data_IF_069006108824
#
_entry.id   IF_069006108824
#
_cell.length_a   1.000
_cell.length_b   1.000
_cell.length_c   1.000
_cell.angle_alpha   90.00
_cell.angle_beta   90.00
_cell.angle_gamma   90.00
#
_symmetry.space_group_name_H-M   'P 1'
#
loop_
_entity.id
_entity.type
_entity.pdbx_description
1 polymer ?
#
# COMPACT_ATOMS: atom_id res chain seq x y z
N UNK A 1 6.58 -1.15 12.75
CA UNK A 1 7.12 -0.37 13.80
C UNK A 1 7.14 0.82 13.33
N UNK A 2 6.54 1.88 13.19
CA UNK A 2 7.04 3.06 13.00
C UNK A 2 7.37 3.86 13.97
N UNK A 3 8.21 5.18 13.09
CA UNK A 3 9.22 5.78 14.30
C UNK A 3 7.82 7.18 14.75
N UNK A 4 8.50 7.30 16.28
CA UNK A 4 7.97 8.22 17.18
C UNK A 4 8.66 9.65 16.66
N UNK A 5 8.02 10.42 16.81
CA UNK A 5 8.78 11.78 16.85
C UNK A 5 9.23 11.98 18.63
N UNK A 6 10.56 13.04 18.59
CA UNK A 6 10.95 13.22 19.91
C UNK A 6 9.94 14.06 20.51
N UNK A 7 9.81 13.56 21.76
CA UNK A 7 9.41 14.56 22.94
C UNK A 7 9.87 15.25 23.68
N UNK A 8 11.29 15.52 23.45
CA UNK A 8 12.41 16.67 23.90
C UNK A 8 13.30 16.85 22.94
N UNK A 9 13.09 18.80 23.17
CA UNK A 9 13.42 19.54 22.11
C UNK A 9 14.69 19.18 21.33
N UNK A 10 15.61 19.13 22.71
CA UNK A 10 17.05 18.93 22.22
C UNK A 10 17.44 17.49 22.12
N UNK A 11 16.37 16.56 22.02
CA UNK A 11 16.90 15.27 22.17
C UNK A 11 17.17 14.84 20.67
N UNK A 12 18.56 13.66 21.11
CA UNK A 12 19.22 13.40 19.80
C UNK A 12 18.48 11.87 19.09
N UNK A 13 17.26 11.68 19.87
CA UNK A 13 16.90 10.18 18.60
C UNK A 13 17.54 9.07 19.25
N UNK A 14 16.77 8.17 18.98
CA UNK A 14 17.19 7.24 19.23
C UNK A 14 16.71 5.61 18.27
N UNK A 15 17.75 5.62 17.78
CA UNK A 15 17.49 4.18 16.44
C UNK A 15 16.71 3.03 16.65
N UNK A 16 17.63 2.70 18.01
CA UNK A 16 17.54 1.52 18.83
C UNK A 16 15.58 1.25 19.34
N UNK A 17 15.00 2.57 19.52
CA UNK A 17 13.58 2.81 19.88
C UNK A 17 12.78 2.99 18.93
N UNK A 18 13.01 3.72 17.77
CA UNK A 18 12.73 4.12 16.41
C UNK A 18 12.35 5.59 17.15
N UNK A 19 12.65 6.58 17.79
CA UNK A 19 12.66 7.82 17.96
C UNK A 19 13.46 8.52 17.35
N UNK A 20 12.87 9.55 16.16
CA UNK A 20 13.51 10.46 15.43
C UNK A 20 14.11 11.76 16.26
N UNK A 21 15.04 12.58 15.67
CA UNK A 21 15.42 13.91 16.12
C UNK A 21 14.40 14.96 15.73
N UNK A 22 13.34 14.80 14.54
CA UNK A 22 12.23 15.50 14.99
C UNK A 22 11.43 15.85 16.23
N UNK A 23 11.36 17.14 16.47
CA UNK A 23 10.48 17.50 17.70
C UNK A 23 9.08 17.04 17.50
N UNK A 24 8.70 16.74 18.45
CA UNK A 24 6.90 16.88 18.33
C UNK A 24 6.48 18.37 18.35
N UNK A 25 6.87 19.28 19.11
CA UNK A 25 6.72 20.74 18.97
C UNK A 25 6.78 21.25 17.66
N UNK A 26 7.82 20.94 16.84
CA UNK A 26 8.08 21.55 15.40
C UNK A 26 6.70 20.82 14.53
N UNK A 27 6.43 19.21 14.89
CA UNK A 27 5.19 18.70 14.06
C UNK A 27 3.71 19.83 14.29
N UNK A 28 3.81 19.66 15.64
CA UNK A 28 2.48 20.37 16.09
C UNK A 28 2.50 21.76 15.46
N UNK A 29 3.49 22.52 15.26
CA UNK A 29 3.64 24.18 15.02
C UNK A 29 3.18 24.10 13.60
N UNK A 30 3.80 23.20 12.63
CA UNK A 30 3.76 22.92 11.53
C UNK A 30 2.20 22.74 10.93
N UNK A 31 1.40 21.61 12.08
CA UNK A 31 0.27 20.97 11.27
C UNK A 31 -0.73 22.06 12.49
N UNK A 32 -0.66 22.84 12.75
CA UNK A 32 -1.68 24.21 13.28
C UNK A 32 -1.36 25.35 12.42
N UNK A 33 -0.57 25.66 11.63
CA UNK A 33 -0.04 26.75 10.87
C UNK A 33 -0.65 25.81 9.34
N UNK A 34 -0.88 24.67 9.09
CA UNK A 34 -1.13 24.21 7.82
C UNK A 34 -3.02 24.17 7.44
N UNK A 35 -2.99 24.03 8.84
CA UNK A 35 -4.65 23.70 9.69
C UNK A 35 -4.90 25.00 8.98
N UNK A 36 -4.66 26.01 9.48
CA UNK A 36 -4.89 27.75 9.80
C UNK A 36 -4.85 28.29 8.47
N UNK A 37 -3.56 28.23 7.82
CA UNK A 37 -3.15 28.76 6.43
C UNK A 37 -4.00 28.25 5.16
N UNK A 38 -3.73 27.12 5.39
CA UNK A 38 -4.22 26.22 4.07
C UNK A 38 -5.72 25.34 4.20
N UNK A 39 -6.41 25.42 4.97
CA UNK A 39 -7.56 24.08 5.63
C UNK A 39 -7.17 22.79 5.79
N UNK A 40 -5.83 22.71 5.74
CA UNK A 40 -5.67 21.10 5.25
C UNK A 40 -4.77 20.32 6.50
N UNK A 41 -6.05 19.09 6.55
CA UNK A 41 -5.10 18.76 8.03
C UNK A 41 -3.77 17.53 7.14
N UNK A 42 -3.04 17.74 7.83
CA UNK A 42 -1.80 16.78 7.58
C UNK A 42 -1.40 15.39 7.94
N UNK A 43 -2.56 15.60 8.70
CA UNK A 43 -3.02 13.98 9.60
C UNK A 43 -2.11 13.63 11.20
N UNK A 44 -2.44 12.83 11.54
CA UNK A 44 -1.34 12.30 12.52
C UNK A 44 0.11 12.17 12.45
N UNK A 45 0.83 12.65 13.37
CA UNK A 45 1.78 12.85 13.86
C UNK A 45 2.44 11.75 15.00
N UNK A 46 1.84 11.18 15.68
CA UNK A 46 2.07 10.68 16.62
C UNK A 46 0.53 9.64 17.15
N UNK A 47 1.76 8.45 17.52
CA UNK A 47 0.63 7.10 17.51
C UNK A 47 0.00 6.38 16.50
N UNK A 48 0.52 6.67 15.15
CA UNK A 48 -0.07 6.29 14.06
C UNK A 48 0.40 4.65 13.71
N UNK A 49 0.44 4.22 14.69
CA UNK A 49 0.87 2.30 14.39
C UNK A 49 0.08 1.72 13.57
N UNK A 50 -0.65 2.05 13.28
CA UNK A 50 -2.10 1.49 11.97
C UNK A 50 -1.94 1.06 11.31
N UNK A 51 -0.60 0.75 10.89
CA UNK A 51 -0.84 0.09 9.29
C UNK A 51 -1.59 -1.23 9.06
N UNK A 52 -2.05 -1.03 9.09
CA UNK A 52 -3.36 -2.34 8.01
C UNK A 52 -3.07 -3.42 6.91
N UNK A 53 -2.64 -4.67 6.68
CA UNK A 53 -2.81 -4.62 5.62
C UNK A 53 -4.27 -6.07 5.81
N UNK A 54 -4.84 -6.04 5.06
CA UNK A 54 -6.22 -6.61 4.53
C UNK A 54 -6.29 -7.17 3.41
N UNK A 55 -6.46 -8.90 3.36
CA UNK A 55 -6.52 -9.58 1.99
C UNK A 55 -7.88 -10.36 2.34
N UNK A 56 -8.71 -10.57 1.34
CA UNK A 56 -9.04 -11.62 0.83
C UNK A 56 -9.25 -12.71 -0.65
N UNK A 57 -9.93 -14.07 -0.57
CA UNK A 57 -9.45 -14.64 -1.64
C UNK A 57 -11.00 -15.40 -1.98
N UNK A 58 -11.29 -15.42 -2.80
CA UNK A 58 -12.54 -15.86 -3.55
C UNK A 58 -12.19 -16.78 -4.69
N UNK A 59 -12.03 -18.33 -4.37
CA UNK A 59 -12.13 -19.17 -5.38
C UNK A 59 -13.68 -20.35 -5.80
N UNK A 60 -13.96 -19.93 -6.70
CA UNK A 60 -15.13 -21.04 -7.34
C UNK A 60 -14.78 -21.84 -8.39
N UNK A 61 -15.62 -22.92 -8.46
CA UNK A 61 -15.43 -23.85 -9.69
C UNK A 61 -16.92 -24.72 -9.38
N UNK A 62 -17.27 -25.01 -11.04
CA UNK A 62 -18.07 -25.29 -11.22
C UNK A 62 -17.66 -26.68 -12.63
N UNK A 63 -18.27 -28.00 -12.23
CA UNK A 63 -18.16 -28.87 -13.39
C UNK A 63 -19.40 -29.22 -14.22
N UNK A 64 -19.31 -28.82 -15.10
CA UNK A 64 -20.57 -29.30 -15.68
C UNK A 64 -20.62 -30.79 -17.06
N UNK A 65 -20.96 -31.86 -16.87
CA UNK A 65 -21.39 -32.74 -17.86
C UNK A 65 -22.16 -32.20 -18.91
N UNK A 66 -21.96 -31.46 -20.05
CA UNK A 66 -22.93 -30.85 -21.05
C UNK A 66 -23.60 -32.45 -21.87
N UNK A 67 -22.48 -33.40 -21.56
CA UNK A 67 -22.33 -34.92 -23.09
C UNK A 67 -22.05 -35.53 -22.40
N UNK A 68 -22.29 -36.88 -22.14
CA UNK A 68 -21.12 -37.88 -21.69
C UNK A 68 -19.63 -37.80 -22.52
N UNK A 69 -19.47 -37.36 -22.87
CA UNK A 69 -18.36 -36.96 -23.78
C UNK A 69 -17.42 -35.80 -23.75
N UNK A 70 -17.96 -34.79 -22.92
CA UNK A 70 -17.91 -33.66 -22.77
C UNK A 70 -17.92 -33.12 -21.92
N UNK A 71 -17.09 -32.35 -20.70
CA UNK A 71 -17.07 -32.29 -19.41
C UNK A 71 -16.00 -30.35 -19.81
N UNK A 72 -16.99 -29.45 -19.05
CA UNK A 72 -16.84 -27.83 -19.26
C UNK A 72 -16.05 -27.66 -17.67
N UNK A 73 -15.14 -27.24 -17.61
CA UNK A 73 -14.80 -27.09 -15.97
C UNK A 73 -14.40 -25.33 -16.05
N UNK A 74 -15.20 -24.53 -15.27
CA UNK A 74 -14.84 -23.23 -14.96
C UNK A 74 -14.84 -22.61 -13.66
N UNK A 75 -13.51 -22.12 -14.12
CA UNK A 75 -13.17 -21.59 -12.37
C UNK A 75 -12.88 -20.35 -12.31
N UNK A 76 -13.42 -19.52 -11.14
CA UNK A 76 -12.76 -18.28 -10.74
C UNK A 76 -11.90 -17.84 -10.04
N UNK A 77 -11.40 -17.12 -10.10
CA UNK A 77 -10.25 -16.81 -9.01
C UNK A 77 -10.28 -15.34 -8.72
N UNK A 78 -10.45 -14.82 -7.05
CA UNK A 78 -10.24 -13.32 -7.23
C UNK A 78 -9.58 -13.14 -5.71
N UNK A 79 -8.41 -12.55 -5.64
CA UNK A 79 -7.52 -11.74 -4.85
C UNK A 79 -7.83 -10.52 -4.71
N UNK A 80 -7.89 -10.13 -3.32
CA UNK A 80 -7.88 -8.36 -3.00
C UNK A 80 -7.22 -8.39 -1.73
N UNK A 81 -5.89 -7.63 -1.96
CA UNK A 81 -4.98 -7.36 -0.90
C UNK A 81 -5.00 -5.59 -0.54
N UNK A 82 -5.16 -5.17 0.40
CA UNK A 82 -5.14 -3.82 0.84
C UNK A 82 -3.64 -3.32 1.64
N UNK A 83 -2.81 -2.57 1.65
CA UNK A 83 -1.43 -2.21 2.44
C UNK A 83 -1.57 -0.62 2.65
N UNK A 84 -1.10 -0.53 3.93
CA UNK A 84 -1.08 0.75 4.22
C UNK A 84 0.74 0.61 4.44
N UNK A 85 1.24 1.38 3.44
CA UNK A 85 2.85 2.02 3.05
C UNK A 85 3.07 3.48 3.93
N UNK A 86 4.03 3.43 4.33
CA UNK A 86 4.95 4.34 4.24
C UNK A 86 5.45 5.44 3.63
N UNK A 87 5.11 6.84 3.84
CA UNK A 87 5.87 7.35 2.31
C UNK A 87 7.31 6.94 2.29
N UNK A 88 7.45 7.34 0.70
CA UNK A 88 8.62 6.68 -0.36
C UNK A 88 9.39 7.18 0.51
N UNK A 89 10.73 6.84 0.64
CA UNK A 89 12.12 7.40 1.58
C UNK A 89 13.16 8.10 0.54
N UNK A 90 12.85 7.60 -0.84
CA UNK A 90 13.82 7.37 -1.80
C UNK A 90 13.63 8.59 -2.80
N UNK A 91 12.32 9.55 -2.53
CA UNK A 91 11.76 10.63 -3.35
C UNK A 91 12.64 12.40 -2.69
N UNK A 92 13.36 12.03 -1.54
CA UNK A 92 14.63 13.47 -1.10
C UNK A 92 15.13 14.00 -2.51
N UNK A 93 15.24 15.10 -2.62
CA UNK A 93 15.87 16.13 -3.53
C UNK A 93 17.11 16.32 -3.00
N UNK A 94 17.42 15.97 -1.62
CA UNK A 94 18.91 16.37 -0.65
C UNK A 94 19.59 15.00 -1.11
N UNK A 95 20.81 15.43 -1.13
CA UNK A 95 21.71 13.90 -1.46
C UNK A 95 23.07 13.75 -0.59
N UNK A 96 21.98 14.05 0.30
CA UNK A 96 22.63 13.43 1.73
C UNK A 96 22.60 11.85 1.92
N UNK A 97 23.49 11.74 2.70
CA UNK A 97 23.75 10.44 2.86
C UNK A 97 22.71 9.56 3.85
N UNK A 98 22.06 10.12 4.93
CA UNK A 98 20.58 10.04 5.49
C UNK A 98 19.44 10.69 5.06
N UNK A 99 19.01 10.83 3.76
CA UNK A 99 17.70 11.30 3.02
C UNK A 99 16.73 10.55 3.22
N UNK A 100 16.47 9.90 4.40
CA UNK A 100 15.44 9.16 4.12
C UNK A 100 14.06 9.99 4.65
N UNK A 101 13.02 9.99 4.43
CA UNK A 101 11.85 10.98 4.47
C UNK A 101 11.14 10.42 5.87
N UNK A 102 11.69 9.34 6.55
CA UNK A 102 10.88 8.80 7.14
C UNK A 102 12.28 8.46 8.53
N UNK A 103 12.43 8.62 9.22
CA UNK A 103 13.53 7.73 10.18
C UNK A 103 14.47 8.71 11.44
N UNK A 104 15.40 8.46 11.52
CA UNK A 104 16.37 9.42 12.55
C UNK A 104 16.21 10.73 12.31
N UNK A 105 16.57 11.07 11.10
CA UNK A 105 16.53 12.59 10.74
C UNK A 105 15.37 13.41 10.02
N UNK A 106 14.41 12.31 9.94
CA UNK A 106 13.64 12.92 9.36
C UNK A 106 11.89 12.44 9.45
N UNK A 107 11.44 13.46 9.99
CA UNK A 107 9.05 12.67 9.80
C UNK A 107 8.42 12.76 9.68
N UNK A 108 7.59 12.47 9.23
CA UNK A 108 6.09 12.80 7.91
C UNK A 108 4.91 12.55 9.11
N UNK A 109 3.87 13.29 8.54
CA UNK A 109 2.66 13.24 8.66
C UNK A 109 1.35 12.11 8.23
N UNK A 110 1.01 11.63 8.91
CA UNK A 110 0.20 10.73 8.18
C UNK A 110 -0.32 10.73 7.08
N UNK A 111 -0.83 11.67 6.74
CA UNK A 111 -1.27 11.91 5.27
C UNK A 111 -0.21 11.64 4.61
N UNK A 112 0.82 11.54 4.46
CA UNK A 112 2.06 11.76 3.12
C UNK A 112 1.93 9.85 3.31
N UNK A 113 1.13 9.21 3.78
CA UNK A 113 1.27 7.87 3.87
C UNK A 113 0.49 7.32 2.83
N UNK A 114 0.58 6.43 2.38
CA UNK A 114 -0.82 5.97 1.28
C UNK A 114 -0.87 4.61 1.24
N UNK A 115 -1.97 3.89 0.85
CA UNK A 115 -2.23 2.26 0.48
C UNK A 115 -2.37 2.07 -1.04
N UNK A 116 -1.77 0.83 -0.65
CA UNK A 116 -1.67 -0.12 -2.41
C UNK A 116 -2.79 -1.19 -2.48
N UNK A 117 -3.63 -1.07 -3.08
CA UNK A 117 -4.53 -1.98 -3.78
C UNK A 117 -4.49 -2.73 -4.72
N UNK A 118 -4.08 -4.12 -4.71
CA UNK A 118 -3.83 -5.16 -5.49
C UNK A 118 -5.12 -5.81 -5.98
N UNK A 119 -5.44 -6.07 -6.87
CA UNK A 119 -6.59 -6.86 -7.02
C UNK A 119 -6.71 -7.49 -8.25
N UNK A 120 -6.09 -9.28 -8.13
CA UNK A 120 -5.92 -10.37 -9.43
C UNK A 120 -7.18 -10.59 -9.51
N UNK A 121 -8.05 -10.62 -10.61
CA UNK A 121 -9.41 -11.62 -10.87
C UNK A 121 -9.10 -12.21 -12.29
N UNK A 122 -9.43 -13.84 -12.35
CA UNK A 122 -8.89 -14.64 -13.07
C UNK A 122 -10.51 -15.27 -13.18
N UNK A 123 -10.16 -16.04 -15.17
CA UNK A 123 -11.61 -16.89 -15.24
C UNK A 123 -10.92 -17.80 -16.07
N UNK A 124 -10.83 -19.18 -15.81
CA UNK A 124 -10.42 -20.03 -16.57
C UNK A 124 -11.72 -21.30 -16.91
N UNK A 125 -11.67 -21.44 -18.07
CA UNK A 125 -12.81 -22.37 -19.18
C UNK A 125 -11.28 -23.49 -19.61
N UNK A 126 -12.23 -24.70 -19.06
CA UNK A 126 -11.68 -26.17 -19.79
C UNK A 126 -12.46 -26.72 -20.25
N UNK A 127 -12.21 -27.15 -21.76
CA UNK A 127 -13.64 -27.76 -22.25
C UNK A 127 -12.77 -29.34 -22.20
N UNK A 128 -12.52 -30.41 -22.34
CA UNK A 128 -12.56 -31.93 -22.15
C UNK A 128 -13.20 -32.61 -23.26
N UNK A 129 -13.36 -32.46 -24.20
CA UNK A 129 -13.88 -33.68 -25.43
C UNK A 129 -13.14 -34.97 -25.83
N UNK A 130 -14.04 -36.01 -25.57
CA UNK A 130 -13.73 -37.09 -26.06
C UNK A 130 -14.53 -37.45 -27.39
N UNK A 131 -13.76 -37.55 -28.11
CA UNK A 131 -14.39 -37.71 -30.00
C UNK A 131 -14.62 -39.29 -30.40
N UNK A 132 -13.59 -39.94 -29.79
CA UNK A 132 -13.99 -41.19 -30.21
C UNK A 132 -12.60 -42.06 -29.27
N UNK A 133 -12.50 -43.47 -29.23
CA UNK A 133 -11.94 -44.46 -28.42
C UNK A 133 -10.17 -43.55 -28.42
N UNK A 134 -9.67 -43.42 -29.50
CA UNK A 134 -8.14 -43.08 -30.08
C UNK A 134 -8.21 -41.64 -29.90
N UNK A 135 -10.00 -40.19 -30.11
CA UNK A 135 -9.44 -39.14 -30.08
C UNK A 135 -9.41 -38.30 -28.91
N UNK A 136 -8.94 -37.58 -28.11
CA UNK A 136 -9.25 -36.30 -27.28
C UNK A 136 -8.63 -35.14 -27.68
N UNK A 137 -9.79 -34.10 -27.17
CA UNK A 137 -9.41 -32.36 -27.00
C UNK A 137 -9.43 -32.44 -25.46
N UNK A 138 -8.25 -31.54 -25.41
CA UNK A 138 -8.56 -30.42 -24.40
C UNK A 138 -8.43 -28.70 -24.52
N UNK A 139 -9.63 -28.10 -24.41
CA UNK A 139 -9.58 -26.92 -24.90
C UNK A 139 -9.29 -25.99 -23.19
N UNK A 140 -8.34 -25.15 -23.60
CA UNK A 140 -8.10 -24.33 -21.71
C UNK A 140 -8.08 -22.63 -22.38
N UNK A 141 -9.14 -21.76 -22.09
CA UNK A 141 -8.52 -20.61 -21.75
C UNK A 141 -8.88 -19.94 -20.24
N UNK A 142 -7.71 -18.81 -20.69
CA UNK A 142 -7.86 -18.02 -19.52
C UNK A 142 -7.94 -16.49 -19.74
N UNK A 143 -8.62 -16.07 -19.04
CA UNK A 143 -8.40 -14.25 -18.44
C UNK A 143 -8.23 -14.18 -17.06
N UNK A 144 -7.16 -13.29 -17.40
CA UNK A 144 -6.80 -12.67 -16.13
C UNK A 144 -6.94 -11.00 -16.31
N UNK A 145 -7.43 -10.57 -15.08
CA UNK A 145 -7.36 -9.05 -15.12
C UNK A 145 -6.79 -8.79 -13.73
N UNK A 146 -5.63 -7.71 -13.67
CA UNK A 146 -4.81 -7.21 -12.83
C UNK A 146 -5.29 -5.84 -12.11
N UNK A 147 -5.14 -5.15 -11.33
CA UNK A 147 -5.58 -3.81 -11.05
C UNK A 147 -4.46 -3.34 -9.65
N UNK A 148 -4.12 -2.71 -9.94
CA UNK A 148 -2.68 -2.31 -9.10
C UNK A 148 -2.98 -0.42 -8.87
N UNK A 149 -3.29 -0.19 -8.09
CA UNK A 149 -3.72 1.16 -7.41
C UNK A 149 -3.19 1.61 -6.52
N UNK A 150 -2.90 2.97 -6.30
CA UNK A 150 -2.11 4.01 -4.94
C UNK A 150 -2.99 4.75 -4.18
N UNK A 151 -4.16 4.59 -3.80
CA UNK A 151 -4.80 6.09 -2.78
C UNK A 151 -3.80 6.56 -1.37
N UNK A 152 -3.74 7.86 -1.73
CA UNK A 152 -3.85 8.68 -0.98
C UNK A 152 -4.32 8.91 0.54
N UNK A 153 -3.54 8.91 1.28
CA UNK A 153 -4.54 9.03 2.60
C UNK A 153 -5.17 10.78 3.23
N UNK A 154 -4.42 11.57 2.76
CA UNK A 154 -4.94 13.12 2.21
C UNK A 154 -5.78 13.15 1.37
N UNK A 155 -6.24 14.69 1.50
CA UNK A 155 -6.72 15.17 0.04
C UNK A 155 -5.90 15.87 -0.70
N UNK A 156 -6.09 16.43 -1.65
CA UNK A 156 -4.86 16.99 -2.38
C UNK A 156 -4.09 17.94 -2.09
N UNK A 157 -2.96 18.04 -1.90
CA UNK A 157 -2.21 18.90 -1.30
C UNK A 157 -0.72 18.60 -1.61
N UNK A 158 0.02 20.13 -1.82
CA UNK A 158 1.31 20.17 -2.72
C UNK A 158 2.11 19.06 -1.41
N UNK A 159 2.93 18.59 -2.06
CA UNK A 159 4.16 17.46 -1.55
C UNK A 159 5.29 18.90 -0.73
N UNK A 160 5.30 18.29 0.44
CA UNK A 160 6.35 19.94 0.82
C UNK A 160 7.53 19.25 1.65
N UNK A 161 8.73 19.11 1.46
CA UNK A 161 9.74 19.11 2.39
C UNK A 161 9.96 20.75 3.46
N UNK A 162 10.27 20.45 4.77
CA UNK A 162 10.98 21.34 5.26
C UNK A 162 11.73 20.42 6.20
N UNK A 163 12.95 21.74 6.26
CA UNK A 163 14.78 21.82 6.12
C UNK A 163 14.51 22.37 7.83
N UNK A 164 15.14 21.71 8.85
CA UNK A 164 15.32 22.47 9.88
C UNK A 164 16.74 22.93 10.31
N UNK A 165 17.47 24.05 10.22
CA UNK A 165 18.52 24.56 10.19
C UNK A 165 19.32 24.64 8.86
N UNK A 166 19.03 24.01 7.79
CA UNK A 166 19.47 23.49 6.57
C UNK A 166 19.67 22.09 6.37
N UNK A 167 19.04 20.85 7.06
CA UNK A 167 19.43 19.51 7.58
C UNK A 167 18.20 19.02 7.14
#
# INVERSE_FOLDING_TARGET
>A
VTWLPNQDQNGTGDSGKRISRTWVGDMRTISDFVKTKYDYDPGQYENFNNFQSDNWKLMARIDWNIHQNHKLTVRFNSVSSEDDREVSAKSTIITSTNSNRYGLDAFSFGNSNYKMKNVVTSITGELNSRFSNNVQNKLLATYTHISDTREQKGSDFPFVDIYKDGK
#
